data_IF_105559390866
#
_entry.id   IF_105559390866
#
_cell.length_a   1.000
_cell.length_b   1.000
_cell.length_c   1.000
_cell.angle_alpha   90.00
_cell.angle_beta   90.00
_cell.angle_gamma   90.00
#
_symmetry.space_group_name_H-M   'P 1'
#
loop_
_entity.id
_entity.type
_entity.pdbx_description
1 polymer ?
#
# COMPACT_ATOMS: atom_id res chain seq x y z
N UNK A 1 22.11 -3.42 13.70
CA UNK A 1 21.99 -3.38 12.14
C UNK A 1 20.73 -4.48 12.34
N UNK A 2 19.89 -3.79 11.39
CA UNK A 2 18.34 -5.12 11.00
C UNK A 2 18.63 -5.58 9.74
N UNK A 3 18.05 -6.70 9.84
CA UNK A 3 18.01 -7.77 8.74
C UNK A 3 16.75 -8.29 8.71
N UNK A 4 16.31 -8.08 7.39
CA UNK A 4 15.39 -8.03 6.39
C UNK A 4 15.34 -8.91 5.65
N UNK A 5 14.57 -10.44 6.05
CA UNK A 5 14.72 -11.60 4.53
C UNK A 5 13.64 -11.11 3.90
N UNK A 6 13.89 -11.82 2.79
CA UNK A 6 13.08 -12.12 1.43
C UNK A 6 11.88 -12.33 1.72
N UNK A 7 11.64 -13.48 2.63
CA UNK A 7 10.35 -13.65 2.99
C UNK A 7 9.56 -12.72 3.94
N UNK A 8 9.69 -12.09 4.81
CA UNK A 8 9.63 -11.29 5.09
C UNK A 8 8.92 -9.78 4.31
N UNK A 9 10.25 -9.28 3.92
CA UNK A 9 9.75 -8.30 2.75
C UNK A 9 8.49 -8.53 2.15
N UNK A 10 8.14 -10.11 1.85
CA UNK A 10 7.23 -10.72 0.77
C UNK A 10 6.00 -10.91 1.15
N UNK A 11 5.72 -11.07 2.10
CA UNK A 11 4.61 -11.42 3.79
C UNK A 11 4.00 -9.25 3.59
N UNK A 12 5.21 -8.70 3.97
CA UNK A 12 4.66 -7.24 3.76
C UNK A 12 3.88 -6.45 2.45
N UNK A 13 4.39 -6.94 1.74
CA UNK A 13 4.39 -6.64 0.12
C UNK A 13 2.61 -7.35 0.21
N UNK A 14 2.65 -8.46 0.11
CA UNK A 14 1.19 -9.68 0.29
C UNK A 14 0.31 -8.93 1.06
N UNK A 15 0.89 -8.30 2.19
CA UNK A 15 -0.45 -7.60 3.58
C UNK A 15 -1.05 -6.12 2.68
N UNK A 16 -0.09 -5.51 2.03
CA UNK A 16 -0.63 -4.12 1.38
C UNK A 16 -1.35 -4.46 0.10
N UNK A 17 -1.06 -5.65 -0.90
CA UNK A 17 -2.00 -5.89 -1.40
C UNK A 17 -3.27 -6.74 -1.24
N UNK A 18 -3.28 -6.86 0.39
CA UNK A 18 -4.81 -7.55 0.67
C UNK A 18 -5.81 -6.60 1.13
N UNK A 19 -4.70 -5.46 1.88
CA UNK A 19 -4.95 -3.77 2.20
C UNK A 19 -6.08 -3.27 0.95
N UNK A 20 -4.76 -3.46 0.34
CA UNK A 20 -5.71 -2.53 -1.20
C UNK A 20 -6.92 -2.74 -1.37
N UNK A 21 -6.98 -4.69 -1.96
CA UNK A 21 -8.09 -5.49 -1.96
C UNK A 21 -9.51 -4.90 -1.48
N UNK A 22 -9.09 -4.80 0.38
CA UNK A 22 -9.93 -4.66 1.18
C UNK A 22 -10.61 -3.18 0.88
N UNK A 23 -9.60 -2.16 0.85
CA UNK A 23 -9.91 -0.81 0.67
C UNK A 23 -10.64 -0.53 -0.53
N UNK A 24 -10.27 -0.93 -1.77
CA UNK A 24 -11.81 -0.96 -3.19
C UNK A 24 -12.68 -2.02 -3.21
N UNK A 25 -13.05 -3.03 -2.09
CA UNK A 25 -14.12 -3.77 -1.92
C UNK A 25 -15.36 -3.41 -0.96
N UNK A 26 -14.34 -1.93 -0.42
CA UNK A 26 -15.62 -1.91 0.73
C UNK A 26 -16.40 -0.63 0.48
N UNK A 27 -17.92 -1.15 0.46
CA UNK A 27 -19.04 -0.54 0.25
C UNK A 27 -18.93 0.65 0.85
N UNK A 28 -18.58 1.52 1.34
CA UNK A 28 -18.20 2.70 2.05
C UNK A 28 -16.93 3.49 1.09
N UNK A 29 -16.41 2.65 0.16
CA UNK A 29 -15.29 3.61 -0.66
C UNK A 29 -15.95 3.06 -2.18
N UNK A 30 -16.70 2.89 -2.78
CA UNK A 30 -17.50 2.53 -3.28
C UNK A 30 -17.62 3.91 -4.67
N UNK A 31 -16.99 4.82 -3.89
CA UNK A 31 -17.05 6.26 -4.71
C UNK A 31 -15.88 5.99 -6.05
N UNK A 32 -14.81 5.51 -5.25
CA UNK A 32 -13.45 5.59 -5.74
C UNK A 32 -13.45 4.78 -7.28
N UNK A 33 -14.01 3.82 -8.01
CA UNK A 33 -14.41 3.84 -8.97
C UNK A 33 -14.37 5.02 -9.66
N UNK A 34 -15.56 6.00 -9.04
CA UNK A 34 -15.54 7.01 -10.06
C UNK A 34 -14.58 8.17 -10.51
N UNK A 35 -13.07 7.93 -9.16
CA UNK A 35 -12.22 8.81 -9.45
C UNK A 35 -11.23 8.39 -10.46
N UNK A 36 -11.50 7.37 -11.15
CA UNK A 36 -10.14 6.98 -12.18
C UNK A 36 -11.07 6.27 -13.70
N UNK A 37 -10.55 6.57 -14.75
CA UNK A 37 -10.92 6.81 -16.03
C UNK A 37 -10.73 5.16 -16.44
N UNK A 38 -10.55 4.24 -15.54
CA UNK A 38 -10.22 2.99 -15.70
C UNK A 38 -11.35 1.97 -14.74
N UNK A 39 -11.80 0.57 -15.40
CA UNK A 39 -12.17 -0.02 -13.69
C UNK A 39 -11.23 -0.65 -13.03
N UNK A 40 -11.80 -0.24 -12.11
CA UNK A 40 -10.79 -0.44 -10.53
C UNK A 40 -10.20 -1.93 -10.35
N UNK A 41 -10.79 -3.25 -10.86
CA UNK A 41 -10.47 -4.50 -11.09
C UNK A 41 -9.46 -4.32 -12.66
N UNK A 42 -9.11 -3.50 -13.24
CA UNK A 42 -8.08 -3.26 -14.59
C UNK A 42 -6.85 -2.70 -13.67
N UNK A 43 -6.97 -2.06 -12.68
CA UNK A 43 -5.47 -1.67 -12.07
C UNK A 43 -5.05 -2.88 -12.02
N UNK A 44 -3.17 -2.27 -12.04
CA UNK A 44 -2.15 -3.00 -12.30
C UNK A 44 -1.73 -2.50 -10.80
N UNK A 45 -1.17 -3.76 -9.78
CA UNK A 45 -0.36 -2.94 -8.91
C UNK A 45 0.93 -3.32 -9.09
N UNK A 46 1.85 -2.26 -8.90
CA UNK A 46 3.43 -3.04 -8.99
C UNK A 46 4.04 -2.49 -7.57
N UNK A 47 4.93 -2.87 -6.77
CA UNK A 47 5.85 -2.75 -5.44
C UNK A 47 6.35 -1.82 -5.90
N UNK A 48 6.58 -1.11 -5.06
CA UNK A 48 7.27 0.41 -5.35
C UNK A 48 8.70 0.35 -3.93
N UNK A 49 7.90 0.10 -2.59
CA UNK A 49 8.94 0.22 -1.45
C UNK A 49 8.13 0.18 -0.75
N UNK A 50 9.19 -0.95 0.26
CA UNK A 50 8.94 -0.98 2.00
C UNK A 50 9.81 0.42 3.06
N UNK A 51 9.33 0.87 3.74
CA UNK A 51 10.11 2.21 4.04
C UNK A 51 9.67 1.42 6.15
N UNK A 52 10.77 0.61 6.86
CA UNK A 52 10.94 0.46 8.27
C UNK A 52 10.73 2.03 8.62
N UNK A 53 9.92 2.12 10.16
CA UNK A 53 9.86 4.04 10.73
C UNK A 53 10.61 3.40 12.06
N UNK A 54 11.22 3.96 12.74
CA UNK A 54 11.73 4.27 13.98
C UNK A 54 11.32 5.30 14.94
N UNK A 55 11.14 5.10 16.28
CA UNK A 55 10.77 6.33 17.23
C UNK A 55 11.57 5.79 18.24
N UNK A 56 11.45 7.19 19.09
CA UNK A 56 12.04 7.21 20.80
C UNK A 56 13.46 6.53 20.67
N UNK A 57 14.05 6.86 20.16
CA UNK A 57 15.98 6.78 19.79
C UNK A 57 15.85 5.18 20.40
N UNK A 58 15.09 4.39 19.83
CA UNK A 58 14.92 2.80 20.33
C UNK A 58 15.29 2.18 18.48
N UNK A 59 16.30 1.12 18.57
CA UNK A 59 16.66 0.52 17.47
C UNK A 59 15.70 -0.50 17.45
N UNK A 60 14.30 -0.21 17.35
CA UNK A 60 12.64 -1.16 17.13
C UNK A 60 12.33 -0.37 16.49
N UNK A 61 11.97 -0.97 15.61
CA UNK A 61 10.72 -1.10 14.32
C UNK A 61 8.87 -0.47 15.19
N UNK A 62 9.24 0.40 14.87
CA UNK A 62 7.66 1.27 14.58
C UNK A 62 6.56 0.47 14.59
N UNK A 63 6.89 0.87 12.60
CA UNK A 63 6.05 0.98 12.03
C UNK A 63 6.80 0.43 10.50
N UNK A 64 6.02 -0.43 9.52
CA UNK A 64 6.00 -0.26 8.04
C UNK A 64 5.23 0.37 7.71
N UNK A 65 5.87 1.39 6.67
CA UNK A 65 5.02 1.60 5.06
C UNK A 65 5.40 1.36 4.12
N UNK A 66 4.55 0.45 3.73
CA UNK A 66 4.81 -0.51 2.22
C UNK A 66 3.18 0.33 0.84
N UNK A 67 4.44 1.01 0.10
CA UNK A 67 4.07 1.66 -1.04
C UNK A 67 3.75 0.73 -2.19
N UNK A 68 2.55 0.93 -2.87
CA UNK A 68 2.10 -0.18 -3.94
C UNK A 68 1.91 1.45 -4.93
N UNK A 69 2.39 1.05 -6.53
CA UNK A 69 2.01 2.03 -7.49
C UNK A 69 0.64 1.47 -8.09
N UNK A 70 -0.14 1.69 -8.30
CA UNK A 70 -1.27 1.74 -9.38
C UNK A 70 -0.84 1.69 -10.56
N UNK A 71 -1.16 1.31 -11.53
CA UNK A 71 -0.90 1.36 -13.00
C UNK A 71 -2.37 1.39 -13.93
N UNK A 72 -2.79 2.13 -14.57
CA UNK A 72 -3.15 1.80 -16.02
C UNK A 72 -2.15 1.16 -16.87
N UNK A 73 -2.64 0.56 -18.46
CA UNK A 73 -1.85 -0.03 -19.34
C UNK A 73 -0.64 0.33 -19.67
N UNK A 74 -0.09 2.28 -19.68
CA UNK A 74 0.85 2.64 -20.30
C UNK A 74 1.02 3.86 -18.89
N UNK A 75 0.38 4.48 -17.84
CA UNK A 75 0.81 5.55 -16.96
C UNK A 75 0.61 5.00 -15.49
N UNK A 76 1.22 5.84 -14.35
CA UNK A 76 0.94 5.62 -12.87
C UNK A 76 -0.77 6.29 -12.72
N UNK A 77 -1.48 6.03 -12.18
CA UNK A 77 -2.67 6.48 -12.20
C UNK A 77 -2.57 7.02 -10.43
N UNK A 78 -1.93 6.55 -9.70
CA UNK A 78 -1.60 6.47 -8.05
C UNK A 78 -0.77 6.07 -7.54
N UNK A 79 -1.55 5.27 -6.08
CA UNK A 79 -0.82 5.18 -5.31
C UNK A 79 -1.64 4.75 -3.97
N UNK A 80 -1.23 3.27 -3.89
CA UNK A 80 -1.78 3.17 -2.29
C UNK A 80 -0.66 2.45 -1.44
N UNK A 81 -1.13 3.03 -0.15
CA UNK A 81 0.41 2.94 1.04
C UNK A 81 -0.31 1.94 1.94
N UNK A 82 -0.09 1.20 2.81
CA UNK A 82 0.03 -0.02 4.22
C UNK A 82 0.55 0.63 5.05
N UNK A 83 0.05 0.79 6.30
CA UNK A 83 0.94 0.98 7.38
C UNK A 83 0.35 0.35 8.55
N UNK A 84 1.63 -0.61 8.97
CA UNK A 84 1.55 -1.41 10.00
C UNK A 84 2.17 -1.48 10.84
N UNK A 85 1.81 -2.33 12.22
CA UNK A 85 3.27 -2.22 13.76
C UNK A 85 4.03 -3.12 13.19
N UNK A 86 5.11 -3.40 14.24
CA UNK A 86 5.88 -4.98 14.13
C UNK A 86 5.43 -6.50 14.50
N UNK A 87 3.85 -6.11 14.50
CA UNK A 87 3.19 -7.22 14.50
C UNK A 87 2.61 -7.90 13.49
N UNK A 88 2.38 -6.56 12.51
CA UNK A 88 1.66 -6.61 11.13
C UNK A 88 -0.13 -6.51 11.48
N UNK A 89 -0.36 -5.64 12.71
CA UNK A 89 -1.22 -5.39 13.07
C UNK A 89 -1.59 -4.03 12.18
N UNK A 90 -2.28 -3.58 11.27
CA UNK A 90 -2.76 -2.62 10.18
C UNK A 90 -3.34 -1.32 11.23
N UNK A 91 -2.36 0.17 11.21
CA UNK A 91 -2.58 1.01 11.83
C UNK A 91 -3.31 1.66 11.19
N UNK A 92 -3.30 2.31 9.61
CA UNK A 92 -3.74 2.86 8.69
C UNK A 92 -3.84 2.62 7.29
N UNK A 93 -4.33 3.59 6.63
CA UNK A 93 -3.98 3.10 5.23
C UNK A 93 -4.16 4.39 4.59
N UNK A 94 -3.66 4.35 3.01
CA UNK A 94 -4.52 5.54 2.34
C UNK A 94 -3.98 4.83 0.46
N UNK A 95 -5.36 5.32 -0.12
CA UNK A 95 -5.52 5.17 -1.53
C UNK A 95 -5.39 6.46 -1.95
N UNK A 96 -4.61 7.16 -2.79
CA UNK A 96 -4.23 7.91 -3.56
C UNK A 96 -4.42 8.43 -4.96
N UNK A 97 -5.44 8.60 -5.69
CA UNK A 97 -5.46 8.97 -7.13
C UNK A 97 -4.54 10.11 -7.39
N UNK A 98 -3.90 10.17 -8.80
CA UNK A 98 -2.95 11.27 -9.36
C UNK A 98 -4.34 11.57 -10.05
N UNK A 99 -4.85 11.63 -10.40
CA UNK A 99 -5.76 12.10 -11.10
C UNK A 99 -5.55 14.02 -12.13
N UNK A 100 -5.21 13.87 -13.15
CA UNK A 100 -4.54 14.94 -14.29
C UNK A 100 -6.23 15.52 -14.72
N UNK A 101 -7.09 16.19 -14.31
CA UNK A 101 -7.75 17.20 -15.20
C UNK A 101 -7.65 17.60 -15.94
#
# INVERSE_FOLDING_TARGET
MIIVSNTELSELYNRAIAGYYRCISDEDNAFLSDEISIPIDEVVLKYFKAKAVFCDNVSKIDSWEVEIILWDESSMIGRYTHIEDDMGNELDDSLVFDYKG
#
